data_IF_447023830474
#
_entry.id   IF_447023830474
#
_cell.length_a   1.000
_cell.length_b   1.000
_cell.length_c   1.000
_cell.angle_alpha   90.00
_cell.angle_beta   90.00
_cell.angle_gamma   90.00
#
_symmetry.space_group_name_H-M   'P 1'
#
loop_
_entity.id
_entity.type
_entity.pdbx_description
1 polymer ?
#
# COMPACT_ATOMS: atom_id res chain seq x y z
N UNK A 1 33.57 -13.60 11.69
CA UNK A 1 32.04 -13.20 11.38
C UNK A 1 31.26 -14.12 11.71
N UNK A 2 30.70 -13.91 13.01
CA UNK A 2 29.56 -15.45 13.27
C UNK A 2 28.38 -15.14 12.47
N UNK A 3 27.82 -16.38 11.94
CA UNK A 3 26.46 -16.17 11.20
C UNK A 3 25.26 -16.17 12.21
N UNK A 4 25.52 -16.66 13.47
CA UNK A 4 24.40 -16.88 14.58
C UNK A 4 24.09 -15.69 15.49
N UNK A 5 24.18 -14.46 15.14
CA UNK A 5 23.55 -13.40 16.09
C UNK A 5 21.93 -13.65 15.76
N UNK A 6 21.57 -14.53 16.02
CA UNK A 6 19.62 -14.66 16.36
C UNK A 6 19.14 -13.22 17.23
N UNK A 7 19.04 -12.53 16.76
CA UNK A 7 18.00 -11.02 16.44
C UNK A 7 16.56 -11.90 17.40
N UNK A 8 16.91 -11.95 18.62
CA UNK A 8 15.24 -12.22 19.05
C UNK A 8 14.42 -11.58 18.93
N UNK A 9 14.39 -10.56 18.64
CA UNK A 9 13.63 -8.94 17.97
C UNK A 9 14.56 -8.22 17.32
N UNK A 10 13.62 -7.52 16.34
CA UNK A 10 14.45 -6.39 16.03
C UNK A 10 14.49 -5.52 16.59
N UNK A 11 13.07 -5.36 17.27
CA UNK A 11 12.90 -3.83 17.74
C UNK A 11 13.12 -4.05 19.21
N UNK A 12 14.23 -4.81 19.73
CA UNK A 12 14.48 -4.52 21.09
C UNK A 12 15.40 -3.95 21.18
N UNK A 13 15.34 -2.92 21.89
CA UNK A 13 16.85 -1.80 21.22
C UNK A 13 16.32 -0.81 20.38
N UNK A 14 17.80 0.15 20.35
CA UNK A 14 18.18 0.79 18.44
C UNK A 14 19.55 0.06 18.54
N UNK A 15 19.59 -0.45 17.48
CA UNK A 15 20.98 -0.98 17.18
C UNK A 15 21.80 -0.05 17.32
N UNK A 16 23.11 -0.23 17.69
CA UNK A 16 24.41 1.41 17.31
C UNK A 16 24.76 1.28 16.06
N UNK A 17 24.81 0.10 14.91
CA UNK A 17 24.98 -0.33 13.66
C UNK A 17 23.86 -0.62 13.10
N UNK A 18 23.49 -0.29 11.86
CA UNK A 18 23.29 -1.63 10.32
C UNK A 18 24.12 -2.07 9.23
N UNK A 19 24.42 -3.42 9.51
CA UNK A 19 25.63 -3.35 8.74
C UNK A 19 25.53 -3.70 7.44
N UNK A 20 24.52 -3.09 6.74
CA UNK A 20 23.83 -2.97 5.01
C UNK A 20 23.68 -1.27 4.64
N UNK A 21 24.04 -0.47 5.75
CA UNK A 21 24.05 0.74 5.67
C UNK A 21 25.42 1.28 5.31
N UNK A 22 25.89 2.34 4.23
CA UNK A 22 27.30 2.99 4.27
C UNK A 22 27.46 4.01 5.48
N UNK A 23 28.52 4.18 5.96
CA UNK A 23 29.02 4.32 7.42
C UNK A 23 28.29 6.23 7.53
N UNK A 24 28.19 6.72 6.21
CA UNK A 24 28.12 8.20 6.64
C UNK A 24 26.29 8.14 6.49
N UNK A 25 25.50 7.39 6.66
CA UNK A 25 24.04 7.52 6.46
C UNK A 25 23.62 6.38 8.27
N UNK A 26 24.33 6.39 8.78
CA UNK A 26 24.09 5.08 9.88
C UNK A 26 23.17 6.57 11.15
N UNK A 27 23.68 7.32 11.04
CA UNK A 27 23.33 8.13 12.38
C UNK A 27 21.34 8.41 11.41
N UNK A 28 21.42 8.56 10.18
CA UNK A 28 20.03 8.94 10.06
C UNK A 28 18.75 7.72 9.43
N UNK A 29 19.57 6.61 9.34
CA UNK A 29 19.42 5.29 9.84
C UNK A 29 18.71 4.97 11.06
N UNK A 30 19.65 5.01 12.26
CA UNK A 30 19.37 5.22 13.85
C UNK A 30 18.43 5.79 14.34
N UNK A 31 18.73 6.94 13.48
CA UNK A 31 17.38 8.18 14.04
C UNK A 31 16.14 8.05 14.11
N UNK A 32 15.51 7.48 12.39
CA UNK A 32 14.63 6.89 11.57
C UNK A 32 14.29 5.39 12.31
N UNK A 33 14.70 4.75 12.52
CA UNK A 33 14.95 3.38 13.40
C UNK A 33 13.96 3.76 14.61
N UNK A 34 14.67 4.34 15.43
CA UNK A 34 14.26 4.62 16.79
C UNK A 34 13.02 5.51 16.81
N UNK A 35 12.45 6.15 15.54
CA UNK A 35 11.77 7.43 15.79
C UNK A 35 10.12 5.98 15.31
N UNK A 36 10.46 5.14 14.14
CA UNK A 36 9.83 4.90 13.21
C UNK A 36 9.10 3.21 13.89
N UNK A 37 10.46 2.62 15.06
CA UNK A 37 9.94 1.11 15.54
C UNK A 37 8.35 1.37 16.15
N UNK A 38 8.38 -0.02 16.35
CA UNK A 38 7.15 -0.19 17.12
C UNK A 38 7.32 0.47 18.57
N UNK A 39 6.79 1.07 19.22
CA UNK A 39 6.33 2.14 20.52
C UNK A 39 7.29 3.19 20.06
N UNK A 40 8.10 3.58 19.48
CA UNK A 40 8.91 4.84 18.75
C UNK A 40 7.78 6.03 18.91
N UNK A 41 8.56 7.68 19.06
CA UNK A 41 7.58 8.33 19.38
C UNK A 41 7.00 8.72 18.67
N UNK A 42 7.27 8.89 17.17
CA UNK A 42 6.62 9.34 15.94
C UNK A 42 5.55 8.21 15.75
N UNK A 43 5.86 6.90 15.54
CA UNK A 43 5.07 6.00 15.75
C UNK A 43 3.80 5.79 16.24
N UNK A 44 4.06 6.12 17.41
CA UNK A 44 2.95 6.10 18.59
C UNK A 44 2.04 7.52 18.29
N UNK A 45 2.61 8.61 18.44
CA UNK A 45 1.80 9.63 17.94
C UNK A 45 1.37 9.67 16.44
N UNK A 46 2.07 9.43 15.49
CA UNK A 46 1.22 9.92 14.11
C UNK A 46 0.70 8.56 12.96
N UNK A 47 1.23 7.30 13.54
CA UNK A 47 1.38 6.06 12.63
C UNK A 47 0.29 5.29 13.07
N UNK A 48 -0.12 5.11 14.98
CA UNK A 48 -0.90 4.66 15.24
C UNK A 48 -2.28 4.71 14.92
N UNK A 49 -2.24 5.70 14.40
CA UNK A 49 -4.30 6.24 14.42
C UNK A 49 -4.88 6.27 13.04
N UNK A 50 -3.31 5.42 11.95
CA UNK A 50 -4.19 4.84 10.36
C UNK A 50 -4.23 3.93 10.54
N UNK A 51 -5.35 3.39 9.52
CA UNK A 51 -6.10 2.04 9.00
C UNK A 51 -5.17 1.64 8.42
N UNK A 52 -4.56 0.20 8.40
CA UNK A 52 -4.18 -0.20 7.62
C UNK A 52 -4.86 -0.91 6.10
N UNK A 53 -6.20 -0.90 6.50
CA UNK A 53 -7.42 -1.23 5.47
C UNK A 53 -8.76 -0.31 5.90
N UNK A 54 -9.32 0.35 5.18
CA UNK A 54 -10.64 1.06 4.90
C UNK A 54 -11.56 1.02 3.84
N UNK A 55 -12.46 0.92 4.50
CA UNK A 55 -13.56 0.96 3.31
C UNK A 55 -14.36 2.48 3.73
N UNK A 56 -14.42 3.29 1.99
CA UNK A 56 -14.64 4.45 1.68
C UNK A 56 -16.28 4.46 0.60
N UNK A 57 -17.39 4.38 1.28
CA UNK A 57 -18.14 4.24 0.00
C UNK A 57 -17.85 3.14 -0.49
N UNK A 58 -18.25 2.84 -1.93
CA UNK A 58 -17.99 1.00 -2.64
C UNK A 58 -16.75 0.92 -2.88
N UNK A 59 -15.46 1.37 -2.03
CA UNK A 59 -14.48 0.97 -2.25
C UNK A 59 -13.18 0.49 -1.25
N UNK A 60 -12.77 -0.16 -1.24
CA UNK A 60 -11.94 -0.42 -0.49
C UNK A 60 -10.54 -0.32 -0.58
N UNK A 61 -9.55 0.02 0.52
CA UNK A 61 -8.03 0.74 0.44
C UNK A 61 -7.58 -0.23 0.96
N UNK A 62 -6.04 -0.94 0.94
CA UNK A 62 -5.15 -1.28 1.10
C UNK A 62 -3.80 -1.28 0.79
N UNK A 63 -2.51 -0.81 0.79
CA UNK A 63 -1.35 -0.66 0.64
C UNK A 63 -0.82 -1.93 -0.69
N UNK A 64 -0.98 -2.88 -0.07
CA UNK A 64 -0.76 -3.71 -1.66
C UNK A 64 -2.07 -4.51 -1.90
N UNK A 65 -2.61 -4.98 -1.22
CA UNK A 65 -4.20 -5.50 -1.51
C UNK A 65 -4.85 -6.27 -0.45
N UNK A 66 -6.06 -7.36 -0.76
CA UNK A 66 -6.59 -8.33 0.02
C UNK A 66 -6.68 -9.43 -0.45
N UNK A 67 -6.66 -10.42 0.46
CA UNK A 67 -6.94 -12.20 0.33
C UNK A 67 -8.40 -12.00 1.26
N UNK A 68 -9.02 -13.46 0.57
CA UNK A 68 -9.96 -13.98 1.72
C UNK A 68 -9.98 -14.52 2.95
N UNK A 69 -8.41 -14.75 3.15
CA UNK A 69 -8.01 -15.12 4.28
C UNK A 69 -8.12 -13.76 5.49
N UNK A 70 -8.16 -12.17 4.64
CA UNK A 70 -7.73 -10.92 5.44
C UNK A 70 -8.93 -11.01 5.97
N UNK A 71 -10.03 -10.69 4.97
CA UNK A 71 -11.73 -10.50 5.35
C UNK A 71 -11.77 -11.65 6.40
N UNK A 72 -12.04 -13.01 6.06
CA UNK A 72 -12.58 -14.02 7.49
C UNK A 72 -11.52 -13.72 8.62
N UNK A 73 -10.47 -12.95 8.41
CA UNK A 73 -9.50 -12.66 9.98
C UNK A 73 -10.29 -11.16 10.69
N UNK A 74 -11.29 -10.46 9.90
CA UNK A 74 -11.98 -9.32 10.08
C UNK A 74 -11.08 -8.18 9.90
N UNK A 75 -11.53 -7.30 9.31
CA UNK A 75 -11.01 -5.76 8.60
C UNK A 75 -10.56 -5.17 10.35
N UNK A 76 -11.31 -4.66 11.05
CA UNK A 76 -11.19 -4.08 12.28
C UNK A 76 -10.20 -4.49 13.15
N UNK A 77 -10.15 -5.68 13.18
CA UNK A 77 -9.30 -6.90 14.11
C UNK A 77 -8.09 -6.31 13.50
N UNK A 78 -7.91 -6.66 12.06
CA UNK A 78 -6.45 -6.05 11.12
C UNK A 78 -6.15 -4.93 11.68
N UNK A 79 -6.89 -3.92 11.87
CA UNK A 79 -6.46 -2.16 12.33
C UNK A 79 -6.13 -2.40 13.27
N UNK A 80 -6.68 -2.86 14.37
CA UNK A 80 -6.85 -2.98 15.67
C UNK A 80 -5.53 -3.62 15.94
N UNK A 81 -5.32 -4.85 15.44
CA UNK A 81 -4.10 -5.60 15.73
C UNK A 81 -2.64 -5.01 15.53
N UNK A 82 -2.76 -4.53 14.10
CA UNK A 82 -1.10 -3.42 13.79
C UNK A 82 -1.13 -2.21 14.68
N UNK A 83 -2.22 -1.41 15.00
CA UNK A 83 -2.27 -0.24 15.90
C UNK A 83 -1.35 -0.28 17.33
N UNK A 84 -2.04 -1.80 17.55
CA UNK A 84 -1.36 -2.16 19.17
C UNK A 84 0.04 -2.86 19.22
N UNK A 85 0.48 -3.47 17.70
CA UNK A 85 2.15 -3.43 17.38
C UNK A 85 2.21 -2.02 17.21
N UNK A 86 1.97 -1.35 16.64
CA UNK A 86 2.68 0.09 16.17
C UNK A 86 2.62 0.65 17.65
N UNK A 87 1.57 0.62 18.56
CA UNK A 87 2.25 1.06 19.68
C UNK A 87 2.25 0.34 20.99
N UNK A 88 3.31 -0.84 20.53
CA UNK A 88 4.11 -1.82 21.82
C UNK A 88 3.37 -2.46 22.22
N UNK A 89 1.85 -2.31 22.55
CA UNK A 89 0.54 -2.99 23.36
C UNK A 89 0.97 -4.36 22.70
N UNK A 90 1.16 -4.77 21.74
CA UNK A 90 1.51 -6.40 21.31
C UNK A 90 3.22 -6.11 20.76
N UNK A 91 3.92 -7.10 21.26
CA UNK A 91 5.25 -7.45 20.99
C UNK A 91 5.07 -7.64 19.26
N UNK A 92 4.23 -8.59 18.83
CA UNK A 92 4.18 -8.98 17.37
C UNK A 92 2.95 -8.86 16.71
N UNK A 93 2.64 -8.74 15.57
CA UNK A 93 1.79 -8.94 14.42
C UNK A 93 1.80 -9.92 13.36
N UNK A 94 0.61 -10.52 13.37
CA UNK A 94 0.42 -11.82 12.19
C UNK A 94 0.97 -11.58 11.11
N UNK A 95 2.31 -12.13 10.49
CA UNK A 95 2.97 -11.86 8.91
C UNK A 95 2.17 -11.65 8.30
N UNK A 96 0.62 -12.23 8.16
CA UNK A 96 -0.14 -12.05 7.06
C UNK A 96 -0.46 -10.61 6.92
N UNK A 97 -0.42 -9.74 7.91
CA UNK A 97 -0.64 -8.49 8.12
C UNK A 97 0.23 -7.32 7.00
N UNK A 98 1.62 -7.88 8.00
CA UNK A 98 2.49 -6.98 7.46
C UNK A 98 3.70 -7.35 6.85
N UNK A 99 3.75 -8.77 6.64
CA UNK A 99 5.17 -9.23 6.30
C UNK A 99 4.97 -10.56 5.21
N UNK A 100 5.49 -10.62 4.47
CA UNK A 100 5.37 -12.03 3.29
C UNK A 100 4.60 -11.27 2.12
N UNK A 101 4.69 -12.11 1.13
CA UNK A 101 3.83 -11.94 -0.47
C UNK A 101 2.91 -11.96 -0.41
N UNK A 102 2.20 -12.56 0.70
CA UNK A 102 0.65 -12.26 0.38
C UNK A 102 0.12 -12.06 1.65
N UNK A 103 0.70 -10.94 1.93
CA UNK A 103 0.19 -10.19 3.22
C UNK A 103 -0.20 -8.78 2.56
N UNK A 104 -0.79 -8.36 3.75
CA UNK A 104 -2.02 -6.73 2.93
C UNK A 104 -0.91 -6.13 2.34
N UNK A 105 0.39 -5.74 3.11
CA UNK A 105 1.04 -4.21 2.80
C UNK A 105 2.36 -4.98 1.49
N UNK A 106 2.34 -6.04 0.85
CA UNK A 106 2.81 -6.69 0.07
C UNK A 106 2.36 -7.72 -1.24
N UNK A 107 1.32 -7.36 -1.13
CA UNK A 107 0.17 -8.48 -1.86
C UNK A 107 0.84 -7.47 -3.19
N UNK A 108 0.58 -8.44 -4.86
CA UNK A 108 0.91 -8.05 -5.69
C UNK A 108 -0.06 -8.48 -6.66
N UNK A 109 -0.86 -9.78 -6.15
CA UNK A 109 -1.55 -10.47 -7.16
C UNK A 109 -2.89 -9.44 -8.10
N UNK A 110 -3.08 -8.18 -7.49
CA UNK A 110 -4.15 -7.77 -8.42
C UNK A 110 -3.08 -5.93 -8.97
N UNK A 111 -1.87 -6.17 -8.25
CA UNK A 111 -1.45 -4.76 -9.17
C UNK A 111 -0.09 -5.22 -10.00
N UNK A 112 -0.42 -6.32 -10.85
CA UNK A 112 1.37 -6.95 -11.37
C UNK A 112 1.65 -5.75 -12.58
N UNK A 113 2.68 -5.65 -13.22
CA UNK A 113 2.41 -4.57 -13.84
C UNK A 113 2.10 -5.40 -15.28
N UNK A 114 2.37 -6.60 -15.74
CA UNK A 114 1.14 -6.14 -16.72
C UNK A 114 0.00 -7.05 -16.01
N UNK A 115 -1.13 -6.46 -16.71
CA UNK A 115 -2.56 -6.52 -16.21
C UNK A 115 -2.90 -7.99 -16.52
N UNK A 116 -2.35 -8.82 -17.17
CA UNK A 116 -2.88 -10.74 -17.85
C UNK A 116 -2.20 -10.98 -16.72
N UNK A 117 -1.57 -10.79 -15.47
CA UNK A 117 -0.96 -11.92 -14.55
C UNK A 117 -1.29 -11.29 -13.09
N UNK A 118 -2.56 -10.53 -13.55
CA UNK A 118 -3.02 -10.24 -12.16
C UNK A 118 -4.55 -11.17 -11.82
N UNK A 119 -4.71 -11.52 -10.85
CA UNK A 119 -6.04 -12.63 -10.76
C UNK A 119 -7.68 -11.98 -10.83
N UNK A 120 -7.74 -11.51 -11.81
CA UNK A 120 -9.44 -11.03 -11.47
C UNK A 120 -10.43 -11.73 -11.03
N UNK A 121 -10.45 -13.21 -10.86
CA UNK A 121 -11.64 -13.71 -10.45
C UNK A 121 -10.60 -14.15 -9.22
N UNK A 122 -10.03 -14.16 -8.09
CA UNK A 122 -9.81 -13.97 -6.87
C UNK A 122 -10.02 -12.47 -6.30
N UNK A 123 -9.62 -11.69 -6.51
CA UNK A 123 -10.20 -10.18 -6.87
C UNK A 123 -11.86 -9.57 -6.41
N UNK A 124 -12.77 -10.52 -7.70
CA UNK A 124 -14.05 -10.60 -7.76
C UNK A 124 -14.44 -11.53 -6.53
N UNK A 125 -13.90 -12.39 -6.09
CA UNK A 125 -15.00 -13.15 -5.08
C UNK A 125 -14.23 -12.14 -3.60
N UNK A 126 -13.03 -11.83 -3.84
CA UNK A 126 -12.87 -10.96 -2.57
C UNK A 126 -13.88 -10.08 -1.87
N UNK A 127 -13.66 -8.87 -3.23
CA UNK A 127 -14.61 -7.96 -3.22
C UNK A 127 -16.40 -8.36 -2.48
N UNK A 128 -16.67 -9.57 -3.73
CA UNK A 128 -17.72 -9.86 -3.17
C UNK A 128 -18.38 -10.53 -1.71
N UNK A 129 -17.18 -11.09 -0.97
CA UNK A 129 -17.15 -10.77 0.68
C UNK A 129 -17.66 -9.69 1.40
N UNK A 130 -16.81 -8.90 0.80
CA UNK A 130 -17.29 -7.32 1.41
C UNK A 130 -18.34 -6.35 1.10
N UNK A 131 -19.69 -6.68 2.13
CA UNK A 131 -20.39 -5.87 1.76
C UNK A 131 -20.63 -4.18 0.83
N UNK A 132 -21.16 -3.75 0.19
CA UNK A 132 -20.94 -3.05 -0.60
C UNK A 132 -20.01 -2.20 -1.19
N UNK A 133 -18.70 -2.92 -1.20
CA UNK A 133 -17.84 -2.82 -2.11
C UNK A 133 -17.49 -3.52 -3.83
N UNK A 134 -17.78 -2.25 -4.28
CA UNK A 134 -17.16 -2.77 -5.51
C UNK A 134 -16.17 -2.59 -6.05
N UNK A 135 -14.81 -2.01 -5.58
CA UNK A 135 -13.37 -2.20 -6.30
C UNK A 135 -12.62 -2.27 -5.17
N UNK A 136 -11.59 -2.73 -5.32
CA UNK A 136 -10.22 -2.80 -4.60
C UNK A 136 -8.93 -1.63 -4.78
N UNK A 137 -8.58 -0.31 -4.02
CA UNK A 137 -7.71 0.49 -4.55
C UNK A 137 -6.07 0.39 -3.99
N UNK A 138 -5.36 0.24 -4.53
CA UNK A 138 -4.47 -0.25 -4.07
C UNK A 138 -2.63 0.25 -4.63
N UNK A 139 -1.40 0.68 -3.75
CA UNK A 139 -0.91 1.13 -4.42
C UNK A 139 0.75 -0.34 -4.71
N UNK A 140 1.59 0.38 -4.09
CA UNK A 140 2.81 -1.04 -3.66
C UNK A 140 3.65 -1.24 -5.03
N UNK A 141 2.45 -1.64 -6.07
CA UNK A 141 3.07 -1.99 -7.37
C UNK A 141 3.53 -0.63 -8.56
N UNK A 142 4.33 -0.02 -9.02
CA UNK A 142 4.48 1.07 -9.21
C UNK A 142 3.69 0.46 -11.19
N UNK A 143 2.93 1.84 -11.54
CA UNK A 143 2.38 1.71 -12.89
C UNK A 143 2.96 2.73 -13.71
N UNK A 144 3.66 2.07 -14.61
CA UNK A 144 4.23 2.86 -15.14
C UNK A 144 3.78 4.15 -16.23
N UNK A 145 2.96 3.58 -16.53
CA UNK A 145 1.38 4.58 -17.11
C UNK A 145 0.95 5.63 -16.13
N UNK A 146 1.17 5.45 -15.12
CA UNK A 146 0.41 6.65 -14.34
C UNK A 146 -1.07 5.46 -13.74
N UNK A 147 -1.84 5.93 -12.86
CA UNK A 147 -3.12 5.39 -12.33
C UNK A 147 -3.85 4.69 -13.94
N UNK A 148 -4.43 3.31 -13.58
CA UNK A 148 -5.09 3.06 -14.25
C UNK A 148 -6.27 2.08 -13.42
N UNK A 149 -6.75 1.19 -14.22
CA UNK A 149 -7.64 -0.10 -13.76
C UNK A 149 -7.67 -1.05 -14.71
N UNK A 150 -7.88 -2.30 -14.11
CA UNK A 150 -7.75 -3.55 -14.24
C UNK A 150 -9.11 -4.14 -13.70
N UNK A 151 -9.57 -5.43 -14.78
CA UNK A 151 -10.50 -6.12 -14.19
C UNK A 151 -12.02 -5.87 -14.19
N UNK A 152 -12.23 -4.90 -15.48
CA UNK A 152 -13.83 -4.26 -15.23
C UNK A 152 -13.53 -2.85 -13.80
N UNK A 153 -12.78 -2.01 -13.88
CA UNK A 153 -12.78 -1.20 -13.13
C UNK A 153 -12.43 -1.66 -11.60
N UNK A 154 -12.44 -2.92 -11.18
CA UNK A 154 -12.75 -3.67 -9.62
C UNK A 154 -11.38 -3.31 -9.60
N UNK A 155 -10.25 -3.71 -10.16
CA UNK A 155 -8.71 -2.81 -9.45
C UNK A 155 -7.93 -1.95 -9.68
N UNK A 156 -8.23 -0.65 -8.63
CA UNK A 156 -7.40 1.03 -9.13
C UNK A 156 -5.75 0.93 -8.44
N UNK A 157 -5.44 0.92 -9.86
CA UNK A 157 -3.89 0.70 -9.38
C UNK A 157 -3.30 2.35 -9.39
N UNK A 158 -2.66 2.77 -7.85
CA UNK A 158 -2.97 4.25 -7.60
C UNK A 158 -1.30 4.01 -7.89
N UNK A 159 -0.24 3.38 -7.53
CA UNK A 159 1.25 3.78 -7.43
C UNK A 159 1.91 4.58 -8.70
N UNK A 160 1.82 5.70 -8.78
CA UNK A 160 2.65 6.13 -10.41
C UNK A 160 4.05 5.93 -10.02
N UNK A 161 4.85 5.80 -9.10
CA UNK A 161 6.40 6.15 -8.63
C UNK A 161 6.76 7.30 -8.49
N UNK A 162 6.28 8.11 -7.75
CA UNK A 162 6.34 9.69 -7.19
C UNK A 162 7.48 10.08 -7.19
N UNK A 163 8.62 8.39 -6.23
CA UNK A 163 9.47 9.24 -5.70
C UNK A 163 11.37 9.27 -6.74
N UNK A 164 11.81 9.52 -6.62
CA UNK A 164 13.19 9.90 -7.54
C UNK A 164 13.94 8.26 -7.83
N UNK A 165 13.93 7.47 -6.35
CA UNK A 165 14.31 6.18 -6.66
C UNK A 165 13.83 4.70 -7.23
N UNK A 166 11.82 5.75 -7.34
CA UNK A 166 10.86 4.48 -7.46
C UNK A 166 10.64 5.08 -9.83
N UNK A 167 10.46 6.31 -9.76
CA UNK A 167 10.84 6.75 -11.04
C UNK A 167 10.38 8.12 -11.45
N UNK A 168 10.38 9.05 -10.47
CA UNK A 168 10.95 10.29 -10.40
C UNK A 168 9.56 11.00 -11.57
N UNK A 169 7.98 9.89 -11.18
CA UNK A 169 7.24 10.46 -12.31
C UNK A 169 6.06 11.53 -11.79
N UNK A 170 5.59 12.11 -12.71
CA UNK A 170 4.58 13.29 -12.03
C UNK A 170 3.74 12.91 -11.11
N UNK A 171 2.95 13.41 -10.04
CA UNK A 171 1.89 12.86 -9.65
C UNK A 171 0.69 12.87 -10.35
N UNK A 172 0.14 12.15 -9.57
CA UNK A 172 -1.71 11.57 -10.10
C UNK A 172 -2.28 11.35 -8.91
N UNK A 173 -3.84 11.62 -8.99
CA UNK A 173 -4.55 11.69 -7.57
C UNK A 173 -5.88 10.75 -8.57
N UNK A 174 -6.16 10.06 -7.99
CA UNK A 174 -7.67 9.36 -8.19
C UNK A 174 -8.63 10.50 -7.12
N UNK A 175 -9.72 10.68 -8.20
CA UNK A 175 -10.93 11.28 -7.94
C UNK A 175 -11.56 10.42 -7.59
N UNK A 176 -12.65 10.14 -6.64
CA UNK A 176 -13.95 9.49 -6.53
C UNK A 176 -15.18 10.53 -5.39
N UNK A 177 -15.97 10.43 -7.15
CA UNK A 177 -16.93 11.63 -6.93
C UNK A 177 -18.28 11.29 -6.34
N UNK A 178 -19.01 12.00 -5.57
CA UNK A 178 -20.44 11.37 -5.19
C UNK A 178 -21.37 10.36 -5.69
N UNK A 179 -21.10 10.34 -7.08
CA UNK A 179 -21.57 9.03 -8.05
C UNK A 179 -20.77 7.95 -8.15
N UNK A 180 -19.76 7.53 -7.02
CA UNK A 180 -18.93 6.65 -7.17
C UNK A 180 -18.22 6.97 -8.49
N UNK A 181 -18.25 7.40 -9.38
CA UNK A 181 -17.13 7.81 -10.65
C UNK A 181 -15.68 8.12 -10.34
N UNK A 182 -14.89 7.62 -11.53
CA UNK A 182 -13.79 7.58 -11.08
C UNK A 182 -12.84 8.65 -11.70
N UNK A 183 -11.73 9.62 -11.43
CA UNK A 183 -11.17 10.06 -12.45
C UNK A 183 -9.58 10.34 -12.07
N UNK A 184 -8.66 10.46 -12.75
CA UNK A 184 -7.54 10.82 -12.97
C UNK A 184 -7.03 12.62 -12.57
N UNK A 185 -6.65 12.85 -12.00
CA UNK A 185 -6.53 14.31 -12.01
C UNK A 185 -4.51 13.90 -11.83
N UNK A 186 -4.10 14.66 -12.46
CA UNK A 186 -2.56 14.90 -12.98
C UNK A 186 -1.77 15.97 -13.53
N UNK A 187 -0.71 16.47 -12.67
CA UNK A 187 0.18 17.22 -13.62
C UNK A 187 0.94 17.52 -14.43
N UNK A 188 0.78 16.37 -15.26
CA UNK A 188 1.50 15.94 -16.65
C UNK A 188 1.17 17.01 -17.55
N UNK A 189 2.20 18.09 -17.72
CA UNK A 189 1.80 18.74 -18.84
C UNK A 189 1.13 17.93 -20.19
N UNK A 190 1.35 17.25 -20.73
CA UNK A 190 0.94 16.11 -21.76
C UNK A 190 -0.73 16.22 -21.87
N UNK A 191 -1.10 16.00 -20.29
CA UNK A 191 -2.54 16.15 -20.52
C UNK A 191 -3.04 17.60 -19.68
N UNK A 192 -2.99 18.77 -20.27
CA UNK A 192 -3.05 20.17 -20.14
C UNK A 192 -3.71 20.71 -21.53
N UNK A 193 -5.14 21.34 -21.55
CA UNK A 193 -5.24 22.18 -22.48
C UNK A 193 -5.42 23.40 -21.62
N UNK A 194 -4.85 24.33 -21.55
CA UNK A 194 -4.41 26.01 -20.71
C UNK A 194 -4.43 25.48 -19.68
N UNK A 195 -4.86 26.51 -18.76
CA UNK A 195 -5.04 26.34 -17.37
C UNK A 195 -5.49 25.46 -16.44
N UNK A 196 -6.76 24.79 -17.05
CA UNK A 196 -7.34 23.28 -16.24
C UNK A 196 -6.59 22.37 -15.82
N UNK A 197 -6.81 22.17 -14.80
CA UNK A 197 -6.17 20.38 -14.68
C UNK A 197 -7.36 19.67 -15.00
N UNK A 198 -7.68 18.86 -16.31
CA UNK A 198 -8.65 18.24 -17.02
C UNK A 198 -8.02 16.92 -16.20
N UNK A 199 -9.77 16.58 -15.10
CA UNK A 199 -9.17 15.10 -15.07
C UNK A 199 -9.74 14.20 -15.86
N UNK A 200 -8.81 13.37 -16.27
CA UNK A 200 -8.56 12.65 -17.45
C UNK A 200 -9.88 11.22 -16.75
N UNK A 201 -10.02 10.11 -17.66
CA UNK A 201 -11.18 9.24 -17.17
C UNK A 201 -9.64 7.92 -16.66
N UNK A 202 -10.26 7.41 -15.86
CA UNK A 202 -9.50 6.33 -15.29
C UNK A 202 -8.91 5.23 -16.79
N UNK A 203 -7.80 4.96 -17.26
CA UNK A 203 -7.25 4.14 -18.57
C UNK A 203 -7.79 2.87 -17.75
N UNK A 204 -8.61 2.08 -18.57
CA UNK A 204 -8.92 0.59 -18.31
C UNK A 204 -7.40 0.17 -18.96
N UNK A 205 -7.23 -1.07 -18.30
CA UNK A 205 -6.09 -1.48 -19.11
C UNK A 205 -6.69 -3.06 -19.56
N UNK A 206 -7.46 -3.15 -20.56
CA UNK A 206 -7.65 -4.82 -21.10
C UNK A 206 -6.98 -5.72 -20.87
N UNK A 207 -7.35 -7.31 -20.83
CA UNK A 207 -6.47 -8.09 -20.77
C UNK A 207 -6.50 -8.47 -22.36
N UNK A 208 -5.64 -8.28 -22.94
CA UNK A 208 -5.26 -8.36 -24.24
C UNK A 208 -5.06 -9.84 -24.71
N UNK A 209 -5.69 -10.64 -24.88
CA UNK A 209 -5.87 -12.23 -25.13
C UNK A 209 -4.37 -13.19 -25.74
#
# INVERSE_FOLDING_TARGET
MDENVLFKDLFDGVPDEFPRINKEFQNGARARFAALRPNGLIANRFLSKNQTVVVVGDSVFAHGGLLQKHILYGLERVNEEVRDWIRGVKEKVANQLVRGRNSIVWLRSFSHDLAKDCDCSMLEHVLETIPGVKRMIMGHTIQSDGINAICGNRAIRVDVGMSKLCGDKFPEVLEINEHSELRVLTSNPLYFKGYEVLGVPVRTMDLVH
#
